data_IF_052467672933
#
_entry.id   IF_052467672933
#
_cell.length_a   1.000
_cell.length_b   1.000
_cell.length_c   1.000
_cell.angle_alpha   90.00
_cell.angle_beta   90.00
_cell.angle_gamma   90.00
#
_symmetry.space_group_name_H-M   'P 1'
#
loop_
_entity.id
_entity.type
_entity.pdbx_description
1 polymer ?
#
# COMPACT_ATOMS: atom_id res chain seq x y z
N UNK A 1 7.02 -16.31 -10.65
CA UNK A 1 7.06 -15.06 -10.03
C UNK A 1 5.86 -15.74 -8.98
N UNK A 2 5.96 -14.83 -7.67
CA UNK A 2 4.92 -15.38 -6.53
C UNK A 2 4.34 -14.45 -5.94
N UNK A 3 3.36 -14.30 -5.22
CA UNK A 3 2.33 -13.46 -4.69
C UNK A 3 3.80 -12.92 -2.91
N UNK A 4 3.35 -11.83 -2.49
CA UNK A 4 4.70 -11.66 -1.60
C UNK A 4 6.11 -11.54 -1.58
N UNK A 5 6.41 -11.81 -2.39
CA UNK A 5 8.06 -11.38 -3.46
C UNK A 5 7.89 -10.06 -3.48
N UNK A 6 9.07 -9.14 -2.94
CA UNK A 6 9.58 -8.22 -3.08
C UNK A 6 10.04 -7.66 -4.34
N UNK A 7 9.89 -6.90 -4.69
CA UNK A 7 11.07 -6.76 -6.39
C UNK A 7 11.31 -5.02 -6.38
N UNK A 8 12.26 -4.70 -7.12
CA UNK A 8 12.61 -3.40 -8.00
C UNK A 8 12.20 -3.27 -9.36
N UNK A 9 10.84 -2.90 -9.42
CA UNK A 9 10.86 -2.13 -10.86
C UNK A 9 11.21 -0.98 -11.12
N UNK A 10 11.71 -1.09 -12.48
CA UNK A 10 12.20 -0.41 -13.61
C UNK A 10 10.76 0.39 -15.07
N UNK A 11 10.19 1.31 -13.80
CA UNK A 11 9.05 1.65 -15.22
C UNK A 11 8.57 3.33 -14.52
N UNK A 12 9.18 4.54 -15.43
CA UNK A 12 9.31 5.41 -15.73
C UNK A 12 10.45 6.20 -14.20
N UNK A 13 10.68 5.27 -13.13
CA UNK A 13 11.59 5.69 -12.18
C UNK A 13 11.89 4.32 -11.29
N UNK A 14 12.95 3.97 -10.48
CA UNK A 14 13.08 2.64 -9.68
C UNK A 14 12.88 2.63 -8.53
N UNK A 15 11.44 2.32 -8.57
CA UNK A 15 10.36 1.73 -7.46
C UNK A 15 10.73 -0.06 -6.50
N UNK A 16 10.10 0.14 -5.22
CA UNK A 16 10.09 -1.27 -4.45
C UNK A 16 8.82 -1.24 -4.81
N UNK A 17 8.37 -2.42 -5.05
CA UNK A 17 6.80 -3.41 -5.38
C UNK A 17 6.90 -4.50 -4.29
N UNK A 18 5.66 -5.08 -4.24
CA UNK A 18 5.33 -6.25 -3.84
C UNK A 18 4.22 -6.77 -4.46
N UNK A 19 4.71 -7.91 -4.99
CA UNK A 19 3.71 -8.93 -5.88
C UNK A 19 2.39 -9.31 -5.36
N UNK A 20 1.09 -8.72 -6.24
CA UNK A 20 -0.18 -9.26 -5.66
C UNK A 20 -0.34 -10.69 -6.40
N UNK A 21 -0.66 -10.13 -7.65
CA UNK A 21 -0.87 -11.54 -8.67
C UNK A 21 0.70 -12.27 -9.26
N UNK A 22 0.13 -13.22 -9.53
CA UNK A 22 1.15 -14.05 -10.19
C UNK A 22 1.48 -13.42 -11.77
N UNK A 23 1.96 -14.25 -12.63
CA UNK A 23 2.85 -13.15 -13.55
C UNK A 23 1.03 -14.67 -15.03
N UNK A 24 0.74 -13.18 -15.47
CA UNK A 24 -0.53 -13.55 -16.32
C UNK A 24 -0.80 -13.11 -17.18
N UNK A 25 -1.93 -13.36 -18.62
CA UNK A 25 -1.71 -12.48 -19.59
C UNK A 25 -2.59 -11.13 -19.60
N UNK A 26 -2.59 -10.64 -18.50
CA UNK A 26 -2.95 -9.05 -18.28
C UNK A 26 -1.84 -8.33 -17.54
N UNK A 27 -0.23 -9.01 -17.20
CA UNK A 27 0.65 -8.27 -16.41
C UNK A 27 0.61 -9.03 -14.91
N UNK A 28 1.16 -8.45 -14.13
CA UNK A 28 1.78 -8.26 -13.00
C UNK A 28 1.23 -7.18 -11.99
N UNK A 29 0.03 -7.79 -11.58
CA UNK A 29 -0.44 -6.58 -10.13
C UNK A 29 0.45 -6.48 -9.12
N UNK A 30 1.39 -5.27 -8.87
CA UNK A 30 1.83 -5.15 -7.74
C UNK A 30 1.39 -3.87 -6.91
N UNK A 31 1.62 -3.92 -5.58
CA UNK A 31 1.36 -2.72 -4.72
C UNK A 31 3.28 -2.11 -4.28
N UNK A 32 2.69 -0.35 -4.91
CA UNK A 32 4.30 -0.02 -4.60
C UNK A 32 4.53 0.08 -2.86
N UNK A 33 5.71 0.15 -2.20
CA UNK A 33 6.64 0.24 -1.48
C UNK A 33 6.57 2.04 -1.16
N UNK A 34 6.04 2.45 -0.40
CA UNK A 34 6.02 4.44 -0.01
C UNK A 34 6.44 4.62 1.39
N UNK A 35 6.36 5.79 1.44
CA UNK A 35 6.50 6.52 2.84
C UNK A 35 5.36 6.56 3.74
N UNK A 36 5.75 6.07 5.23
CA UNK A 36 4.58 6.14 5.78
C UNK A 36 4.27 7.32 5.64
N UNK A 37 2.58 7.36 6.34
CA UNK A 37 1.79 8.84 5.87
C UNK A 37 2.40 9.70 7.25
N UNK A 38 2.72 9.17 8.06
CA UNK A 38 3.22 10.64 8.96
C UNK A 38 1.86 10.96 10.14
N UNK A 39 1.19 10.58 9.88
CA UNK A 39 -0.22 11.22 10.83
C UNK A 39 -1.32 9.67 10.66
N UNK A 40 -2.12 9.76 11.64
CA UNK A 40 -2.91 8.83 12.18
C UNK A 40 -3.89 8.75 11.00
N UNK A 41 -3.70 7.43 10.07
CA UNK A 41 -4.66 7.48 9.31
C UNK A 41 -5.91 6.22 9.45
N UNK A 42 -5.88 5.77 11.16
CA UNK A 42 -6.93 5.00 11.39
C UNK A 42 -8.39 5.50 10.85
N UNK A 43 -8.76 4.36 10.18
CA UNK A 43 -10.30 4.25 9.75
C UNK A 43 -10.25 4.68 8.37
N UNK A 44 -9.11 5.39 7.87
CA UNK A 44 -9.22 6.06 6.51
C UNK A 44 -8.14 5.49 5.35
N UNK A 45 -7.51 4.37 5.94
CA UNK A 45 -6.47 3.41 5.44
C UNK A 45 -5.77 2.47 6.31
N UNK A 46 -5.12 1.55 6.08
CA UNK A 46 -4.22 0.60 6.81
C UNK A 46 -2.49 0.69 6.26
N UNK A 47 -1.31 0.62 6.60
CA UNK A 47 -0.33 0.68 6.63
C UNK A 47 0.36 -0.38 6.47
N UNK A 48 0.79 -1.50 5.92
CA UNK A 48 1.38 -2.93 6.50
C UNK A 48 3.36 -2.24 5.86
N UNK A 49 3.73 -2.90 7.27
CA UNK A 49 5.32 -2.14 7.29
C UNK A 49 6.30 -3.09 6.34
N UNK A 50 6.94 -2.17 5.86
CA UNK A 50 8.15 -3.04 4.85
C UNK A 50 8.95 -2.39 4.76
N UNK A 51 10.23 -3.32 5.22
CA UNK A 51 11.40 -2.72 5.33
C UNK A 51 12.77 -3.78 5.17
N UNK A 52 14.17 -3.66 6.02
CA UNK A 52 15.23 -4.83 6.11
C UNK A 52 14.79 -6.13 6.02
N UNK A 53 13.81 -6.27 6.74
CA UNK A 53 14.03 -7.91 7.02
C UNK A 53 13.10 -8.47 5.81
N UNK A 54 12.37 -7.17 4.51
CA UNK A 54 12.03 -8.03 3.62
C UNK A 54 12.63 -7.38 2.73
N UNK A 55 14.14 -7.61 2.93
CA UNK A 55 15.46 -6.97 1.90
C UNK A 55 15.63 -5.17 1.13
N UNK A 56 14.59 -4.83 1.99
CA UNK A 56 14.71 -3.33 1.37
C UNK A 56 15.93 -2.67 2.06
N UNK A 57 16.95 -1.64 1.31
CA UNK A 57 17.54 -0.72 1.98
C UNK A 57 17.06 0.07 2.83
N UNK A 58 15.87 0.31 2.87
CA UNK A 58 14.76 1.39 3.58
C UNK A 58 13.62 0.67 4.19
N UNK A 59 13.54 1.83 5.25
CA UNK A 59 11.93 1.57 5.65
C UNK A 59 10.45 2.28 5.19
N UNK A 60 9.73 1.56 4.98
CA UNK A 60 8.59 1.96 4.00
C UNK A 60 6.84 1.23 4.64
N UNK A 61 5.91 1.39 3.88
CA UNK A 61 5.04 1.01 4.26
C UNK A 61 4.08 0.79 2.40
N UNK A 62 3.02 -0.45 2.46
CA UNK A 62 2.32 -0.87 1.57
C UNK A 62 0.82 -0.18 2.12
N UNK A 63 0.12 0.92 1.56
CA UNK A 63 -0.65 1.44 2.10
C UNK A 63 -1.99 1.16 0.99
N UNK A 64 -3.30 0.74 2.18
CA UNK A 64 -4.10 0.53 1.76
C UNK A 64 -5.55 1.19 1.82
N UNK A 65 -6.05 2.29 0.96
CA UNK A 65 -7.16 3.09 0.93
C UNK A 65 -8.39 2.16 1.53
N UNK A 66 -9.45 2.44 2.69
CA UNK A 66 -10.50 1.88 3.05
C UNK A 66 -11.63 2.85 1.93
N UNK A 67 -12.68 1.68 1.39
CA UNK A 67 -13.31 2.29 0.37
C UNK A 67 -14.38 3.66 1.61
N UNK A 68 -14.93 4.72 0.86
CA UNK A 68 -15.84 5.39 1.15
C UNK A 68 -16.94 6.24 -0.21
N UNK A 69 -18.42 6.04 0.61
CA UNK A 69 -19.11 6.68 -0.45
C UNK A 69 -18.58 8.11 -0.96
N UNK A 70 -18.80 8.59 -1.98
CA UNK A 70 -18.30 9.84 -2.56
C UNK A 70 -16.81 9.94 -2.84
N UNK A 71 -16.07 8.90 -2.89
CA UNK A 71 -14.49 8.80 -2.39
C UNK A 71 -14.34 7.79 -3.38
N UNK A 72 -12.79 7.94 -4.76
CA UNK A 72 -12.36 7.29 -5.61
C UNK A 72 -11.21 6.89 -4.37
N UNK A 73 -10.91 5.52 -3.79
CA UNK A 73 -9.86 5.10 -2.76
C UNK A 73 -8.97 4.99 -3.81
N UNK A 74 -7.92 5.95 -3.48
CA UNK A 74 -6.30 5.83 -3.83
C UNK A 74 -5.77 5.12 -3.44
N UNK A 75 -5.52 3.83 -3.95
CA UNK A 75 -4.06 2.87 -3.13
C UNK A 75 -3.20 2.93 -4.53
N UNK A 76 -1.71 2.44 -4.12
CA UNK A 76 -0.44 2.42 -5.03
C UNK A 76 -0.63 1.03 -5.74
N UNK A 77 -2.08 1.01 -6.15
CA UNK A 77 -1.74 -0.38 -6.96
C UNK A 77 -1.75 0.05 -8.15
N UNK A 78 -0.71 -1.19 -8.85
CA UNK A 78 -0.62 -0.70 -10.28
C UNK A 78 -0.34 -2.54 -11.37
N UNK A 79 0.12 -2.21 -12.47
CA UNK A 79 0.40 -3.45 -13.51
C UNK A 79 1.55 -3.04 -13.79
N UNK A 80 2.55 -4.23 -13.53
CA UNK A 80 3.63 -3.95 -14.68
C UNK A 80 3.63 -5.27 -15.24
N UNK A 81 4.50 -4.79 -16.62
CA UNK A 81 5.21 -6.07 -17.48
C UNK A 81 6.03 -7.22 -16.28
N UNK A 82 6.40 -8.04 -16.87
CA UNK A 82 7.52 -8.88 -16.59
C UNK A 82 8.87 -8.14 -16.51
N UNK A 83 9.14 -7.81 -17.76
CA UNK A 83 10.58 -6.56 -18.31
C UNK A 83 10.74 -5.75 -17.23
N UNK A 84 9.71 -4.97 -16.44
CA UNK A 84 9.75 -3.91 -15.48
C UNK A 84 10.53 -4.62 -14.32
N UNK A 85 10.39 -5.94 -13.70
CA UNK A 85 10.82 -6.17 -12.42
C UNK A 85 12.29 -6.53 -12.74
N UNK A 86 13.18 -5.95 -12.47
CA UNK A 86 14.33 -5.94 -12.32
C UNK A 86 15.28 -6.67 -11.54
N UNK A 87 15.43 -6.75 -9.95
CA UNK A 87 16.07 -7.33 -8.88
C UNK A 87 15.27 -7.75 -8.26
N UNK A 88 15.36 -9.25 -7.44
CA UNK A 88 14.05 -9.48 -6.41
C UNK A 88 14.85 -8.84 -5.12
N UNK A 89 14.23 -8.33 -4.05
CA UNK A 89 14.92 -7.85 -2.70
C UNK A 89 14.34 -8.75 -2.18
N UNK A 90 12.99 -9.69 -1.81
CA UNK A 90 13.04 -10.62 -0.41
C UNK A 90 11.59 -10.86 -0.90
N UNK A 91 11.18 -11.65 0.00
CA UNK A 91 9.77 -12.29 0.45
C UNK A 91 9.33 -11.68 1.37
N UNK A 92 8.02 -11.83 1.74
CA UNK A 92 7.26 -11.30 2.69
C UNK A 92 6.93 -12.61 3.85
N UNK A 93 7.45 -12.60 5.16
CA UNK A 93 6.72 -13.75 5.62
C UNK A 93 5.34 -13.72 5.78
N UNK A 94 5.03 -15.21 6.15
CA UNK A 94 3.77 -16.02 6.04
C UNK A 94 3.24 -14.94 6.94
N UNK A 95 3.27 -14.74 7.69
CA UNK A 95 2.26 -14.05 8.91
C UNK A 95 2.10 -12.06 8.15
N UNK A 96 2.94 -11.70 7.68
CA UNK A 96 2.83 -10.20 6.65
C UNK A 96 2.43 -10.44 5.89
N UNK A 97 2.22 -11.49 4.98
CA UNK A 97 1.59 -12.10 3.78
C UNK A 97 -0.01 -11.70 4.32
N UNK A 98 -0.08 -12.66 5.18
CA UNK A 98 -1.66 -12.80 5.64
C UNK A 98 -2.32 -11.19 6.10
N UNK A 99 -1.05 -9.99 6.57
CA UNK A 99 -1.97 -8.92 7.16
C UNK A 99 -1.71 -7.90 5.83
N UNK A 100 -0.78 -8.15 4.80
CA UNK A 100 -1.10 -7.36 3.46
C UNK A 100 -2.47 -8.11 2.97
N UNK A 101 -2.52 -9.11 3.04
CA UNK A 101 -3.91 -10.14 2.37
C UNK A 101 -5.52 -9.27 2.88
N UNK A 102 -4.96 -9.54 4.67
CA UNK A 102 -6.47 -9.26 5.49
C UNK A 102 -6.68 -7.20 5.24
N UNK A 103 -5.62 -6.03 4.92
CA UNK A 103 -5.37 -4.78 4.22
C UNK A 103 -6.13 -5.11 2.87
N UNK A 104 -6.01 -5.73 1.73
CA UNK A 104 -6.37 -6.13 0.78
C UNK A 104 -7.84 -6.32 0.73
N UNK A 105 -8.18 -6.67 1.55
CA UNK A 105 -9.90 -7.47 1.74
C UNK A 105 -10.26 -6.60 2.00
N UNK A 106 -10.08 -5.98 3.54
CA UNK A 106 -10.64 -4.38 4.33
C UNK A 106 -10.98 -3.46 2.75
N UNK A 107 -9.95 -2.82 2.04
CA UNK A 107 -9.71 -2.00 0.48
C UNK A 107 -10.91 -2.73 -0.17
N UNK A 108 -11.13 -3.65 -0.33
CA UNK A 108 -12.26 -4.01 -1.42
C UNK A 108 -13.73 -4.14 -0.92
N UNK A 109 -13.68 -4.21 0.52
CA UNK A 109 -15.21 -4.28 1.21
C UNK A 109 -15.96 -2.79 1.28
N UNK A 110 -16.93 -2.56 0.87
CA UNK A 110 -17.44 -1.67 1.07
C UNK A 110 -18.35 -1.45 2.76
N UNK A 111 -17.55 -0.91 3.15
CA UNK A 111 -18.11 -0.60 4.64
C UNK A 111 -18.67 0.92 5.08
N UNK A 112 -19.91 0.42 5.88
CA UNK A 112 -20.85 1.46 6.50
C UNK A 112 -19.68 3.21 7.17
N UNK A 113 -19.55 3.63 6.86
CA UNK A 113 -18.89 4.76 8.00
C UNK A 113 -18.98 4.81 9.33
N UNK A 114 -18.80 4.75 10.35
CA UNK A 114 -19.09 5.62 11.50
C UNK A 114 -18.82 7.08 11.86
N UNK A 115 -19.31 7.72 12.80
CA UNK A 115 -19.41 8.78 13.18
C UNK A 115 -17.92 9.78 13.12
N UNK A 116 -16.66 8.67 14.51
CA UNK A 116 -15.35 8.51 14.72
C UNK A 116 -14.65 8.99 13.47
N UNK A 117 -14.99 8.03 12.41
CA UNK A 117 -14.14 7.77 11.02
C UNK A 117 -14.39 9.49 10.26
N UNK A 118 -15.65 10.14 10.65
CA UNK A 118 -16.11 11.03 9.60
C UNK A 118 -14.73 12.62 10.73
N UNK A 119 -14.74 12.04 12.27
CA UNK A 119 -14.39 13.07 12.81
C UNK A 119 -12.70 13.78 12.56
N UNK A 120 -12.84 12.64 12.22
CA UNK A 120 -10.74 12.24 12.28
C UNK A 120 -10.74 12.62 10.90
N UNK A 121 -11.30 12.41 9.92
CA UNK A 121 -11.21 13.13 8.27
C UNK A 121 -11.16 14.62 8.63
N UNK A 122 -12.28 15.07 9.56
CA UNK A 122 -12.00 16.74 9.74
C UNK A 122 -10.94 17.04 10.54
N UNK A 123 -10.14 16.23 11.58
CA UNK A 123 -9.05 16.51 12.29
C UNK A 123 -7.59 16.96 11.03
N UNK A 124 -7.11 15.86 10.34
CA UNK A 124 -6.69 15.45 9.50
C UNK A 124 -6.67 16.98 8.20
N UNK A 125 -8.09 17.17 7.75
CA UNK A 125 -7.87 18.14 7.18
C UNK A 125 -7.46 19.55 7.64
N UNK A 126 -8.26 19.97 8.86
CA UNK A 126 -7.78 20.93 9.77
C UNK A 126 -6.18 21.10 9.67
N UNK A 127 -5.12 19.91 10.64
CA UNK A 127 -4.22 19.68 10.79
C UNK A 127 -3.67 20.04 9.48
N UNK A 128 -3.46 19.55 8.46
CA UNK A 128 -2.65 19.68 6.77
C UNK A 128 -3.28 20.90 6.31
N UNK A 129 -4.40 22.26 6.98
CA UNK A 129 -4.47 23.16 6.50
C UNK A 129 -3.96 24.44 7.77
N UNK A 130 -3.21 23.51 8.60
CA UNK A 130 -2.35 24.84 9.61
C UNK A 130 -1.26 24.75 9.30
N UNK A 131 -0.78 23.87 8.20
CA UNK A 131 0.56 23.72 7.97
C UNK A 131 1.40 22.92 8.76
N UNK A 132 1.10 22.25 9.79
CA UNK A 132 1.74 21.34 10.58
C UNK A 132 2.48 20.22 10.24
N UNK A 133 3.50 20.88 9.61
CA UNK A 133 4.36 19.85 9.02
C UNK A 133 6.00 20.77 9.89
N UNK A 134 6.05 20.46 11.23
CA UNK A 134 7.53 20.67 12.09
C UNK A 134 8.13 19.50 11.91
#
# INVERSE_FOLDING_TARGET
MQRGEVWWVEFDERRPVVLLSGDDASGIRVMQVVAPAGVDITGLGVEVAVGAVEGLPFEGVLRFALPRPGFTPCTWLTTVSRDDLIERAGVLSPAKLSEMENALRLGEQAKEWTPATTAKLSELRNALRLGGLG
#
